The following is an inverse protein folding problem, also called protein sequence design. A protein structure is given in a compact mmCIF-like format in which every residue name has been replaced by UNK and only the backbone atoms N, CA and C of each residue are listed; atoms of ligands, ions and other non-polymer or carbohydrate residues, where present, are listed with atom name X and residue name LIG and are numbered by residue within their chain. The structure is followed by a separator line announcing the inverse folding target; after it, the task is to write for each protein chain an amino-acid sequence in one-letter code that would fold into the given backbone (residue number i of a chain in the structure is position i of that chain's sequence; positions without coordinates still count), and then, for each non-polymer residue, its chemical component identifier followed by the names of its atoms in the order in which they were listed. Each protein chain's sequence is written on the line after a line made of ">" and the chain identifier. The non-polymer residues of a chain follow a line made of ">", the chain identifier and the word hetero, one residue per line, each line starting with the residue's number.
data_IF_620704116261
#
_entry.id   IF_620704116261
#
_cell.length_a   1.000
_cell.length_b   1.000
_cell.length_c   1.000
_cell.angle_alpha   90.00
_cell.angle_beta   90.00
_cell.angle_gamma   90.00
#
_symmetry.space_group_name_H-M   'P 1'
#
loop_
_entity.id
_entity.type
_entity.pdbx_description
1 polymer ?
#
# COMPACT_ATOMS: atom_id res chain seq x y z
N UNK A 1 -11.85 -44.86 -39.84
CA UNK A 1 -11.89 -43.40 -39.85
C UNK A 1 -12.25 -43.40 -38.16
N UNK A 2 -10.64 -42.83 -38.16
CA UNK A 2 -10.67 -42.60 -36.30
C UNK A 2 -10.36 -40.97 -36.45
N UNK A 3 -12.17 -40.83 -35.72
CA UNK A 3 -11.80 -38.83 -35.17
C UNK A 3 -10.67 -39.03 -34.15
N UNK A 4 -9.89 -37.88 -33.83
CA UNK A 4 -9.04 -37.22 -32.91
C UNK A 4 -9.68 -36.05 -32.45
N UNK A 5 -10.35 -36.37 -31.29
CA UNK A 5 -10.84 -35.23 -30.60
C UNK A 5 -9.86 -34.28 -30.28
N UNK A 6 -9.43 -33.08 -30.64
CA UNK A 6 -8.49 -32.42 -30.03
C UNK A 6 -9.34 -31.29 -28.60
N UNK A 7 -8.87 -31.66 -27.63
CA UNK A 7 -9.29 -30.60 -26.42
C UNK A 7 -8.46 -29.55 -25.97
N UNK A 8 -9.32 -28.42 -26.35
CA UNK A 8 -8.54 -27.50 -26.30
C UNK A 8 -8.91 -26.90 -24.22
N UNK A 9 -7.30 -27.37 -23.95
CA UNK A 9 -7.41 -26.93 -22.50
C UNK A 9 -7.74 -25.11 -22.70
N UNK A 10 -8.19 -24.83 -22.33
CA UNK A 10 -8.82 -23.36 -21.71
C UNK A 10 -7.77 -22.88 -20.59
N UNK A 11 -7.14 -22.50 -20.80
CA UNK A 11 -6.65 -22.02 -19.45
C UNK A 11 -7.39 -20.73 -18.34
N UNK A 12 -7.50 -20.78 -17.71
CA UNK A 12 -8.73 -20.70 -16.59
C UNK A 12 -7.87 -19.84 -15.48
N UNK A 13 -7.69 -18.60 -16.49
CA UNK A 13 -6.97 -17.46 -15.37
C UNK A 13 -7.08 -17.74 -14.07
N UNK A 14 -6.88 -18.00 -13.05
CA UNK A 14 -7.55 -17.69 -11.87
C UNK A 14 -7.19 -16.13 -11.07
N UNK A 15 -8.42 -15.75 -10.72
CA UNK A 15 -8.48 -14.50 -9.66
C UNK A 15 -7.43 -14.73 -8.71
N UNK A 16 -6.14 -13.52 -8.98
CA UNK A 16 -5.27 -13.23 -8.50
C UNK A 16 -5.75 -12.65 -7.14
N UNK A 17 -6.47 -13.51 -6.25
CA UNK A 17 -7.22 -12.66 -4.77
C UNK A 17 -5.47 -12.32 -4.35
N UNK A 18 -5.67 -10.65 -4.33
CA UNK A 18 -4.44 -10.25 -3.74
C UNK A 18 -3.65 -10.68 -1.96
N UNK A 19 -3.50 -11.65 -2.17
CA UNK A 19 -3.30 -12.47 -0.83
C UNK A 19 -2.16 -11.35 0.16
N UNK A 20 -2.60 -10.64 0.33
CA UNK A 20 -1.12 -10.24 1.84
C UNK A 20 -0.17 -10.70 2.02
N UNK A 21 0.88 -10.70 2.15
CA UNK A 21 2.08 -11.63 1.95
C UNK A 21 2.12 -11.52 3.40
N UNK A 22 3.52 -12.55 3.96
CA UNK A 22 2.97 -12.35 5.71
C UNK A 22 3.76 -11.12 6.18
N UNK A 23 4.30 -10.29 5.48
CA UNK A 23 5.25 -9.72 5.59
C UNK A 23 4.38 -8.55 5.86
N UNK A 24 3.40 -8.47 4.98
CA UNK A 24 2.07 -7.28 4.58
C UNK A 24 1.41 -7.36 5.94
N UNK A 25 0.96 -8.20 5.99
CA UNK A 25 0.18 -8.87 7.31
C UNK A 25 0.51 -8.38 8.64
N UNK A 26 1.95 -8.67 8.43
CA UNK A 26 2.48 -8.27 9.94
C UNK A 26 2.75 -6.58 10.18
N UNK A 27 3.17 -6.02 9.29
CA UNK A 27 3.35 -4.63 8.72
C UNK A 27 2.02 -3.97 9.44
N UNK A 28 0.67 -4.47 8.51
CA UNK A 28 -0.37 -3.75 8.79
C UNK A 28 -0.92 -4.01 10.30
N UNK A 29 -0.70 -5.25 11.11
CA UNK A 29 -1.04 -5.34 12.08
C UNK A 29 -0.09 -4.76 13.19
N UNK A 30 1.14 -4.23 13.40
CA UNK A 30 2.29 -3.32 13.48
C UNK A 30 1.33 -2.38 13.53
N UNK A 31 1.21 -1.40 12.69
CA UNK A 31 1.43 -0.65 12.11
C UNK A 31 -0.32 0.26 13.18
N UNK A 32 -1.00 -0.97 12.93
CA UNK A 32 -2.93 -0.56 13.78
C UNK A 32 -2.68 -0.85 14.76
N UNK A 33 -1.81 -1.49 15.85
CA UNK A 33 -1.87 -1.22 17.26
C UNK A 33 -1.24 0.07 17.59
N UNK A 34 -0.16 0.07 17.05
CA UNK A 34 1.09 1.32 17.16
C UNK A 34 -0.44 2.64 17.24
N UNK A 35 -1.20 2.73 15.80
CA UNK A 35 -1.63 3.69 15.69
C UNK A 35 -3.24 4.05 16.46
N UNK A 36 -3.22 2.78 16.56
CA UNK A 36 -4.68 2.56 17.96
C UNK A 36 -4.34 2.33 19.78
N UNK A 37 -3.23 2.84 19.73
CA UNK A 37 -3.07 2.25 21.03
C UNK A 37 -3.14 0.74 21.88
N UNK A 38 -3.00 -0.26 21.04
CA UNK A 38 -3.43 -2.01 21.14
C UNK A 38 -4.67 -1.87 21.45
N UNK A 39 -5.73 -0.98 21.09
CA UNK A 39 -7.51 -0.99 21.61
C UNK A 39 -8.03 -1.66 20.29
N UNK A 40 -7.03 -2.19 19.46
CA UNK A 40 -7.60 -2.76 17.90
C UNK A 40 -8.14 -1.63 16.99
N UNK A 41 -8.48 -1.93 15.76
CA UNK A 41 -9.06 -1.70 14.85
C UNK A 41 -8.74 -2.17 13.28
N UNK A 42 -8.88 -1.48 12.38
CA UNK A 42 -9.06 -1.73 11.23
C UNK A 42 -8.38 -0.38 9.69
N UNK A 43 -7.92 -0.91 9.17
CA UNK A 43 -7.70 -0.15 7.63
C UNK A 43 -9.32 -0.61 7.21
N UNK A 44 -9.84 0.56 6.85
CA UNK A 44 -11.12 0.56 6.14
C UNK A 44 -10.89 1.10 4.55
N UNK A 45 -9.18 1.85 3.98
CA UNK A 45 -8.76 2.43 3.51
C UNK A 45 -7.28 2.26 3.30
N UNK A 46 -6.42 2.91 2.33
CA UNK A 46 -5.06 3.33 2.17
C UNK A 46 -3.68 2.00 2.50
N UNK A 47 -4.95 0.89 2.61
CA UNK A 47 -3.34 -0.12 2.54
C UNK A 47 -3.27 -0.32 0.47
N UNK A 48 -2.17 -0.30 0.30
CA UNK A 48 -1.83 -0.44 -1.46
C UNK A 48 -0.47 -1.69 -1.49
N UNK A 49 -0.71 -2.62 -2.67
CA UNK A 49 0.15 -3.66 -2.67
C UNK A 49 0.41 -3.66 -3.99
N UNK A 50 1.42 -2.98 -4.86
CA UNK A 50 1.78 -2.35 -5.94
C UNK A 50 3.52 -2.86 -5.65
N UNK A 51 4.29 -2.71 -7.32
CA UNK A 51 5.36 -2.62 -7.65
C UNK A 51 5.85 -1.12 -7.84
N UNK A 52 6.26 -0.38 -6.58
CA UNK A 52 6.29 0.74 -6.14
C UNK A 52 8.08 0.96 -6.43
N UNK A 53 8.49 -0.01 -6.95
CA UNK A 53 10.00 0.54 -7.33
C UNK A 53 10.44 -0.23 -9.05
N UNK A 54 9.84 -0.93 -9.14
CA UNK A 54 9.76 -1.55 -10.67
C UNK A 54 10.33 -3.02 -10.70
N UNK A 55 10.86 -3.30 -9.83
CA UNK A 55 11.65 -4.69 -10.06
C UNK A 55 10.44 -5.83 -10.00
N UNK A 56 9.61 -6.08 -10.30
CA UNK A 56 8.36 -7.23 -10.57
C UNK A 56 7.76 -7.51 -9.31
N UNK A 57 7.86 -6.96 -7.92
CA UNK A 57 7.85 -7.52 -6.74
C UNK A 57 7.35 -6.64 -6.22
N UNK A 58 5.96 -7.34 -5.25
CA UNK A 58 4.83 -6.60 -4.42
C UNK A 58 5.38 -5.83 -3.30
N UNK A 59 5.12 -4.57 -3.03
CA UNK A 59 5.77 -3.60 -2.19
C UNK A 59 4.66 -3.61 -1.29
N UNK A 60 4.47 -2.76 0.22
CA UNK A 60 3.25 -2.28 0.79
C UNK A 60 3.60 -0.73 0.97
N UNK A 61 1.86 -0.12 0.63
CA UNK A 61 1.77 1.06 1.48
C UNK A 61 1.30 1.34 2.05
N UNK A 62 1.05 2.15 3.22
CA UNK A 62 -0.29 2.50 3.99
C UNK A 62 -0.05 3.87 4.76
N UNK A 63 -1.25 4.44 4.58
CA UNK A 63 -1.62 5.52 4.85
C UNK A 63 -3.02 5.57 5.71
N UNK A 64 -2.13 6.18 6.71
CA UNK A 64 -2.82 5.94 8.40
C UNK A 64 -4.14 6.71 8.21
N UNK A 65 -4.49 7.67 7.65
CA UNK A 65 -6.03 8.12 7.23
C UNK A 65 -7.39 7.08 7.18
N UNK A 66 -6.46 6.23 6.31
CA UNK A 66 -7.80 5.09 6.21
C UNK A 66 -8.13 4.15 7.48
N UNK A 67 -7.13 4.22 8.89
CA UNK A 67 -7.55 3.69 9.94
C UNK A 67 -8.75 3.89 10.74
N UNK A 68 -9.33 3.25 11.29
CA UNK A 68 -10.47 3.09 12.19
C UNK A 68 -10.15 2.91 13.48
N UNK A 69 -9.90 3.35 14.66
CA UNK A 69 -9.46 2.87 15.82
C UNK A 69 -11.19 2.39 16.68
N UNK A 70 -11.40 1.09 17.07
CA UNK A 70 -11.95 0.68 18.19
C UNK A 70 -12.34 1.74 19.40
N UNK A 71 -13.66 2.15 19.37
CA UNK A 71 -14.21 3.06 20.70
C UNK A 71 -13.18 3.65 20.99
N UNK A 72 -12.60 4.85 19.98
CA UNK A 72 -12.00 6.12 19.90
C UNK A 72 -12.69 7.15 18.58
N UNK A 73 -13.35 8.04 19.20
CA UNK A 73 -13.91 9.06 18.02
C UNK A 73 -13.13 9.42 17.59
N UNK A 74 -12.38 9.74 16.46
CA UNK A 74 -11.74 10.66 15.77
C UNK A 74 -10.47 10.15 14.67
N UNK A 75 -9.58 10.57 14.15
CA UNK A 75 -8.53 9.92 13.48
C UNK A 75 -7.04 9.02 14.48
N UNK A 76 -6.86 8.37 13.44
CA UNK A 76 -5.45 7.42 14.47
C UNK A 76 -4.36 8.19 14.99
N UNK A 77 -3.84 7.96 15.99
CA UNK A 77 -2.81 8.87 16.29
C UNK A 77 -1.54 8.87 15.10
N UNK A 78 -1.68 8.21 14.12
CA UNK A 78 -0.69 8.87 12.95
C UNK A 78 -1.13 9.98 12.33
N UNK A 79 -2.34 10.27 12.77
CA UNK A 79 -2.79 11.95 11.81
C UNK A 79 -3.26 12.86 12.81
N UNK A 80 -1.97 13.75 12.07
CA UNK A 80 -2.21 15.15 12.56
C UNK A 80 -3.39 16.35 12.45
N UNK A 81 -3.51 17.32 12.58
CA UNK A 81 -4.74 18.08 11.97
C UNK A 81 -5.12 17.78 10.63
N UNK A 82 -4.17 17.94 9.86
CA UNK A 82 -4.24 17.60 7.89
C UNK A 82 -3.99 16.86 7.54
N UNK A 83 -2.97 16.19 7.73
CA UNK A 83 -2.44 14.83 6.95
C UNK A 83 -2.16 14.27 8.19
N UNK A 84 -2.12 12.80 7.19
CA UNK A 84 -1.70 11.37 7.92
C UNK A 84 -0.13 11.14 7.61
N UNK A 85 0.14 10.37 8.46
CA UNK A 85 1.72 9.51 8.02
C UNK A 85 0.82 8.73 6.91
N UNK A 86 2.06 8.75 5.93
CA UNK A 86 1.75 7.59 4.58
C UNK A 86 3.63 6.82 5.47
N UNK A 87 3.38 5.79 4.88
CA UNK A 87 4.75 4.89 5.15
C UNK A 87 5.09 3.73 3.66
N UNK A 88 5.89 3.73 2.91
CA UNK A 88 6.12 2.75 2.13
C UNK A 88 7.60 1.62 2.39
N UNK A 89 7.10 0.61 1.75
CA UNK A 89 7.90 -0.45 2.84
C UNK A 89 8.28 -1.10 0.99
N UNK A 90 9.47 -1.30 0.55
CA UNK A 90 10.11 -1.79 -0.31
C UNK A 90 10.33 -3.41 -0.21
N UNK A 91 10.47 -4.47 -1.00
CA UNK A 91 10.34 -6.12 -1.31
C UNK A 91 12.08 -5.92 -0.99
N UNK A 92 12.71 -6.57 -0.26
CA UNK A 92 14.10 -6.85 0.21
C UNK A 92 14.03 -8.90 -0.10
N UNK A 93 13.75 -9.50 -1.14
CA UNK A 93 13.56 -10.99 -0.86
C UNK A 93 12.53 -11.21 -0.40
N UNK A 94 12.11 -12.08 1.49
CA UNK A 94 10.93 -12.13 1.93
C UNK A 94 10.77 -11.24 3.20
N UNK A 95 11.19 -10.05 3.08
CA UNK A 95 11.27 -9.37 3.65
C UNK A 95 10.49 -7.47 3.31
N UNK A 96 9.99 -6.72 3.87
CA UNK A 96 9.50 -5.63 3.29
C UNK A 96 10.05 -4.70 4.51
N UNK A 97 11.32 -3.47 4.10
CA UNK A 97 11.78 -3.37 4.36
C UNK A 97 11.32 -1.11 4.23
N UNK A 98 11.36 -0.65 5.51
CA UNK A 98 11.19 0.89 4.95
C UNK A 98 11.68 1.44 4.48
N UNK A 99 11.18 2.20 3.32
CA UNK A 99 11.84 3.11 2.42
C UNK A 99 11.93 4.45 2.38
N UNK A 100 10.61 4.84 2.29
CA UNK A 100 9.99 6.31 2.52
C UNK A 100 9.25 6.59 3.57
N UNK A 101 8.75 7.69 3.91
CA UNK A 101 8.01 7.87 5.17
C UNK A 101 7.16 9.60 4.90
N UNK A 102 5.91 9.45 4.80
CA UNK A 102 5.24 11.41 4.31
C UNK A 102 4.55 11.29 5.32
N UNK A 103 4.03 12.79 4.91
CA UNK A 103 3.12 13.29 5.90
C UNK A 103 2.14 13.81 4.38
N UNK A 104 0.73 13.03 4.07
CA UNK A 104 -0.32 13.95 3.33
C UNK A 104 -1.27 13.30 3.64
N UNK A 105 -2.25 13.99 2.89
CA UNK A 105 -3.83 13.67 2.97
C UNK A 105 -4.23 13.58 1.36
N UNK A 106 -5.64 12.39 1.50
CA UNK A 106 -5.99 12.24 0.22
C UNK A 106 -4.99 11.68 -0.62
N UNK A 107 -4.58 10.78 -0.23
CA UNK A 107 -3.20 9.98 -1.20
C UNK A 107 -4.04 8.99 -2.28
N UNK A 108 -3.34 8.95 -3.40
CA UNK A 108 -3.58 7.91 -4.46
C UNK A 108 -2.47 8.09 -5.14
N UNK A 109 -2.80 6.55 -5.60
CA UNK A 109 -1.58 5.99 -6.42
C UNK A 109 -2.03 5.70 -7.44
N UNK A 110 -1.50 5.78 -8.74
CA UNK A 110 -1.37 5.77 -10.10
C UNK A 110 -1.45 4.09 -10.69
N UNK A 111 -1.69 3.57 -12.19
CA UNK A 111 -1.13 2.69 -12.84
C UNK A 111 0.00 2.16 -13.14
N UNK A 112 1.06 3.30 -13.18
CA UNK A 112 2.26 3.58 -13.80
C UNK A 112 3.51 2.69 -13.13
N UNK A 113 4.06 2.34 -13.87
CA UNK A 113 5.45 1.15 -12.90
C UNK A 113 6.69 2.11 -13.25
N UNK A 114 7.32 2.43 -12.35
CA UNK A 114 7.23 2.92 -11.16
C UNK A 114 5.53 3.82 -10.97
N UNK A 115 4.68 3.64 -9.88
CA UNK A 115 3.23 4.50 -10.24
C UNK A 115 3.68 5.64 -9.29
N UNK A 116 3.24 6.47 -9.72
CA UNK A 116 3.22 8.05 -8.97
C UNK A 116 2.38 8.01 -7.65
N UNK A 117 2.98 8.71 -6.47
CA UNK A 117 1.47 8.38 -5.34
C UNK A 117 1.53 10.29 -5.52
N UNK A 118 0.31 10.56 -5.14
CA UNK A 118 -0.49 12.04 -5.18
C UNK A 118 -1.15 11.95 -3.47
N UNK A 119 -0.93 13.34 -3.49
CA UNK A 119 -1.82 13.70 -2.27
C UNK A 119 -1.63 15.07 -1.72
N UNK A 120 -1.92 15.45 -0.51
CA UNK A 120 -1.71 16.97 0.21
C UNK A 120 -1.40 16.43 0.89
N UNK A 121 -0.06 17.81 1.01
CA UNK A 121 0.95 18.05 2.47
C UNK A 121 -0.18 19.29 3.23
N UNK A 122 0.89 19.53 4.33
CA UNK A 122 0.15 20.68 5.59
C UNK A 122 0.14 21.82 4.46
N UNK A 123 -0.78 22.54 4.48
CA UNK A 123 -1.28 23.77 3.57
C UNK A 123 -2.06 23.54 1.83
N UNK A 124 -2.62 22.35 2.27
CA UNK A 124 -3.57 21.92 1.04
C UNK A 124 -2.47 21.82 -0.56
N UNK A 125 -1.28 21.92 -0.43
CA UNK A 125 -0.13 21.94 -1.52
C UNK A 125 -0.41 20.36 -1.85
N UNK A 126 -0.59 20.38 -3.27
CA UNK A 126 -0.28 18.66 -4.18
C UNK A 126 1.09 18.37 -3.94
N UNK A 127 1.58 17.33 -3.49
CA UNK A 127 2.63 16.47 -4.04
C UNK A 127 2.30 15.61 -4.36
N UNK A 128 3.55 15.27 -5.47
CA UNK A 128 3.41 14.08 -6.39
C UNK A 128 4.96 13.49 -6.13
N UNK A 129 5.46 12.18 -5.79
CA UNK A 129 6.17 11.40 -6.06
C UNK A 129 6.33 10.49 -6.84
N UNK A 130 7.25 9.96 -7.32
CA UNK A 130 7.81 7.80 -7.65
C UNK A 130 9.37 7.52 -7.14
N UNK A 131 9.57 6.50 -7.41
CA UNK A 131 10.95 6.06 -7.43
C UNK A 131 11.55 6.39 -8.48
N UNK A 132 12.60 6.93 -7.98
CA UNK A 132 13.86 7.53 -9.27
C UNK A 132 14.96 6.63 -9.85
N UNK A 133 14.61 5.32 -9.12
CA UNK A 133 15.65 3.97 -8.85
C UNK A 133 17.11 4.22 -7.71
N UNK A 134 17.15 5.10 -6.95
CA UNK A 134 17.58 5.36 -5.78
C UNK A 134 16.82 5.68 -4.58
N UNK A 135 15.72 6.28 -5.10
CA UNK A 135 14.78 6.69 -3.74
C UNK A 135 13.32 7.45 -4.39
N UNK A 136 12.65 8.02 -3.06
CA UNK A 136 11.24 8.51 -3.93
C UNK A 136 11.71 10.02 -4.13
N UNK A 137 11.14 10.27 -5.01
CA UNK A 137 11.41 11.96 -5.60
C UNK A 137 10.61 12.74 -5.78
N UNK A 138 10.47 13.79 -5.66
CA UNK A 138 8.98 14.76 -5.69
C UNK A 138 9.18 15.20 -7.33
N UNK A 139 7.91 15.44 -8.04
CA UNK A 139 7.73 15.52 -9.56
C UNK A 139 7.61 16.32 -9.69
#
# INVERSE_FOLDING_TARGET
>A
MRMRLALCLALLASPVAAQQSNAARYLVAEELAAACEDRGGQFESGIFETDFDGDGQLDLMLHHEGIVCNGVPGRSLFCGAQACTLKIWLRRGDLLKLADEALLASVTVDSATPPVVRGYQHGGQELAFRWTGTGFEVR
#
